data_IF_858922563064
#
_entry.id   IF_858922563064
#
_cell.length_a   1.000
_cell.length_b   1.000
_cell.length_c   1.000
_cell.angle_alpha   90.00
_cell.angle_beta   90.00
_cell.angle_gamma   90.00
#
_symmetry.space_group_name_H-M   'P 1'
#
loop_
_entity.id
_entity.type
_entity.pdbx_description
1 polymer ?
#
# COMPACT_ATOMS: atom_id res chain seq x y z
N UNK A 1 -47.65 -0.44 66.95
CA UNK A 1 -47.68 1.10 66.96
C UNK A 1 -47.96 1.29 65.56
N UNK A 2 -49.25 1.92 65.01
CA UNK A 2 -49.18 2.94 63.83
C UNK A 2 -48.98 3.11 62.76
N UNK A 3 -49.11 3.00 61.67
CA UNK A 3 -50.71 2.79 60.56
C UNK A 3 -50.88 2.63 59.11
N UNK A 4 -51.91 1.97 58.83
CA UNK A 4 -52.29 2.36 57.14
C UNK A 4 -51.67 2.78 55.98
N UNK A 5 -51.81 2.61 55.00
CA UNK A 5 -52.88 2.27 54.39
C UNK A 5 -52.51 1.71 52.70
N UNK A 6 -53.36 0.91 52.19
CA UNK A 6 -54.44 0.94 50.77
C UNK A 6 -53.73 1.05 49.34
N UNK A 7 -53.77 0.03 48.69
CA UNK A 7 -55.09 -0.56 48.29
C UNK A 7 -54.52 -0.77 46.61
N UNK A 8 -54.54 -2.40 46.10
CA UNK A 8 -55.16 -3.27 45.24
C UNK A 8 -55.51 -2.43 44.07
N UNK A 9 -55.84 -2.71 42.74
CA UNK A 9 -55.86 -4.09 42.05
C UNK A 9 -55.35 -3.94 40.74
N UNK A 10 -55.05 -5.00 39.65
CA UNK A 10 -54.48 -5.22 39.01
C UNK A 10 -55.99 -5.50 37.93
N UNK A 11 -55.26 -5.23 36.62
CA UNK A 11 -56.41 -5.85 35.14
C UNK A 11 -54.93 -5.84 33.74
N UNK A 12 -55.10 -7.35 33.67
CA UNK A 12 -54.41 -7.12 32.50
C UNK A 12 -55.47 -7.33 31.37
N UNK A 13 -54.66 -6.91 29.69
CA UNK A 13 -55.09 -7.18 28.47
C UNK A 13 -53.89 -7.50 27.36
N UNK A 14 -53.98 -8.79 26.54
CA UNK A 14 -52.96 -9.12 25.78
C UNK A 14 -53.57 -8.99 24.49
N UNK A 15 -53.46 -8.20 23.29
CA UNK A 15 -52.83 -8.56 21.90
C UNK A 15 -52.62 -7.77 21.07
N UNK A 16 -52.26 -8.05 19.95
CA UNK A 16 -52.09 -7.92 18.38
C UNK A 16 -51.07 -6.92 17.87
N UNK A 17 -49.97 -7.25 17.44
CA UNK A 17 -49.41 -6.51 16.03
C UNK A 17 -50.37 -5.42 15.49
N UNK A 18 -49.95 -4.36 15.11
CA UNK A 18 -49.72 -3.40 13.55
C UNK A 18 -48.67 -2.85 13.31
N UNK A 19 -48.00 -2.89 12.18
CA UNK A 19 -46.63 -2.06 11.58
C UNK A 19 -46.87 -0.39 11.29
N UNK A 20 -45.89 -0.31 10.92
CA UNK A 20 -45.44 1.62 9.79
C UNK A 20 -46.26 2.60 10.86
N UNK A 21 -44.67 3.38 10.47
CA UNK A 21 -45.00 4.88 10.33
C UNK A 21 -44.60 6.07 11.21
N UNK A 22 -42.87 6.28 11.26
CA UNK A 22 -42.86 8.12 11.10
C UNK A 22 -43.22 8.62 12.92
N UNK A 23 -41.68 9.08 13.05
CA UNK A 23 -41.48 9.93 13.76
C UNK A 23 -39.87 10.45 14.26
N UNK A 24 -39.26 10.84 13.58
CA UNK A 24 -38.61 12.28 13.69
C UNK A 24 -37.38 12.43 14.65
N UNK A 25 -36.18 12.24 14.66
CA UNK A 25 -35.38 12.77 15.44
C UNK A 25 -35.10 13.78 14.93
N UNK A 26 -34.94 14.76 16.34
CA UNK A 26 -34.67 16.16 16.32
C UNK A 26 -32.92 15.85 16.23
N UNK A 27 -32.20 16.66 14.96
CA UNK A 27 -31.06 16.85 14.60
C UNK A 27 -30.76 18.06 16.00
N UNK A 28 -29.93 18.33 17.33
CA UNK A 28 -29.27 19.54 18.07
C UNK A 28 -27.84 19.82 17.07
N UNK A 29 -28.20 20.67 16.54
CA UNK A 29 -27.14 21.70 16.34
C UNK A 29 -26.12 22.62 17.31
N UNK A 30 -24.75 21.86 17.16
CA UNK A 30 -23.91 22.79 18.46
C UNK A 30 -23.61 24.07 17.79
N UNK A 31 -23.99 25.15 18.02
CA UNK A 31 -23.63 26.39 17.61
C UNK A 31 -22.29 26.87 18.19
N UNK A 32 -21.35 27.10 17.36
CA UNK A 32 -19.71 27.33 18.05
C UNK A 32 -19.55 29.09 17.98
N UNK A 33 -20.43 29.68 17.99
CA UNK A 33 -20.64 30.97 18.13
C UNK A 33 -19.38 31.85 19.31
N UNK A 34 -19.22 31.21 19.94
CA UNK A 34 -18.60 31.81 21.48
C UNK A 34 -17.56 31.78 21.33
N UNK A 35 -16.70 31.15 20.70
CA UNK A 35 -15.16 31.09 20.32
C UNK A 35 -14.06 32.39 20.12
N UNK A 36 -14.30 33.51 20.42
CA UNK A 36 -13.76 34.70 20.41
C UNK A 36 -13.02 35.30 21.76
N UNK A 37 -12.39 35.53 22.13
CA UNK A 37 -11.34 36.10 22.48
C UNK A 37 -9.82 35.72 23.60
N UNK A 38 -8.75 35.65 22.47
CA UNK A 38 -7.65 35.98 23.76
C UNK A 38 -6.99 36.93 22.42
N UNK A 39 -6.87 38.00 22.82
CA UNK A 39 -5.97 39.19 21.75
C UNK A 39 -5.10 38.92 22.61
N UNK A 40 -3.40 38.91 22.49
CA UNK A 40 -2.56 39.14 23.12
C UNK A 40 -1.29 40.26 22.45
N UNK A 41 -0.66 41.39 23.13
CA UNK A 41 -0.43 42.38 22.68
C UNK A 41 0.75 41.94 21.96
N UNK A 42 0.99 43.00 20.87
CA UNK A 42 2.63 43.25 20.31
C UNK A 42 2.90 44.34 21.34
N UNK A 43 4.45 44.11 21.96
CA UNK A 43 4.88 45.18 22.07
C UNK A 43 5.70 45.39 21.73
N UNK A 44 6.41 46.74 20.75
CA UNK A 44 7.52 47.25 20.34
C UNK A 44 8.26 47.48 21.11
N UNK A 45 10.05 47.01 20.26
CA UNK A 45 10.79 47.41 20.93
C UNK A 45 12.21 47.83 19.64
N UNK A 46 12.74 48.92 19.77
CA UNK A 46 12.98 49.56 19.06
C UNK A 46 14.41 48.88 18.47
N UNK A 47 14.25 49.37 17.12
CA UNK A 47 16.15 49.31 16.62
C UNK A 47 17.30 49.97 17.49
N UNK A 48 18.51 49.45 17.41
CA UNK A 48 19.31 50.40 17.67
C UNK A 48 20.32 48.96 16.66
N UNK A 49 21.38 49.69 15.84
CA UNK A 49 22.08 49.28 14.97
C UNK A 49 23.84 48.94 15.55
N UNK A 50 24.63 48.25 15.20
CA UNK A 50 25.51 47.55 14.78
C UNK A 50 25.95 46.56 14.39
N UNK A 51 26.66 46.49 13.54
CA UNK A 51 27.78 46.63 12.64
C UNK A 51 28.94 45.13 12.92
N UNK A 52 28.34 44.38 12.25
CA UNK A 52 29.59 43.75 11.00
C UNK A 52 31.00 43.57 11.45
N UNK A 53 31.42 42.06 10.65
CA UNK A 53 32.25 41.02 10.61
C UNK A 53 32.06 40.10 11.24
N UNK A 54 32.60 38.90 10.95
CA UNK A 54 32.29 37.54 11.26
C UNK A 54 31.37 36.56 10.62
N UNK A 55 30.72 37.13 9.12
CA UNK A 55 30.66 35.53 8.23
C UNK A 55 30.91 35.59 7.21
N UNK A 56 31.67 35.36 6.48
CA UNK A 56 32.25 35.71 5.22
C UNK A 56 33.00 34.82 4.69
N UNK A 57 33.64 33.67 5.20
CA UNK A 57 35.10 33.05 5.14
C UNK A 57 34.67 31.55 5.02
N UNK A 58 34.03 30.99 4.11
CA UNK A 58 33.28 29.64 3.85
C UNK A 58 33.05 29.25 2.54
N UNK A 59 33.10 30.26 1.26
CA UNK A 59 32.90 30.10 0.09
C UNK A 59 33.94 30.29 -0.43
N UNK A 60 35.58 29.10 -0.40
CA UNK A 60 36.30 28.58 -1.53
C UNK A 60 36.91 28.01 -0.84
N UNK A 61 36.76 27.14 -1.20
CA UNK A 61 37.60 25.40 -1.70
C UNK A 61 36.84 24.23 -1.97
N UNK A 62 36.94 24.19 -3.28
CA UNK A 62 36.66 22.65 -4.01
C UNK A 62 36.74 23.27 -5.40
N UNK A 63 37.52 24.44 -5.76
CA UNK A 63 38.27 23.58 -7.57
C UNK A 63 39.55 23.86 -7.76
N UNK A 64 39.80 22.52 -8.65
CA UNK A 64 41.27 21.93 -8.62
C UNK A 64 41.91 21.16 -7.91
N UNK A 65 41.76 20.06 -8.66
CA UNK A 65 42.75 19.11 -9.26
C UNK A 65 42.63 18.10 -10.05
N UNK A 66 42.53 18.14 -11.25
CA UNK A 66 42.61 17.51 -12.36
C UNK A 66 44.12 17.16 -12.37
N UNK A 67 44.90 16.21 -12.73
CA UNK A 67 46.24 15.42 -12.99
C UNK A 67 47.11 14.90 -12.53
N UNK A 68 46.86 13.16 -13.64
CA UNK A 68 47.35 12.07 -12.74
C UNK A 68 46.90 10.47 -12.22
N UNK A 69 46.80 10.29 -13.38
CA UNK A 69 46.56 8.76 -13.48
C UNK A 69 45.74 8.07 -14.33
N UNK A 70 45.79 8.14 -15.49
CA UNK A 70 45.46 7.59 -16.47
C UNK A 70 46.66 6.36 -16.75
N UNK A 71 46.30 5.00 -16.49
CA UNK A 71 46.53 3.40 -16.64
C UNK A 71 46.65 2.60 -16.34
N UNK A 72 45.95 1.62 -16.11
CA UNK A 72 45.96 0.17 -15.40
C UNK A 72 44.04 0.19 -14.68
N UNK A 73 43.56 -0.36 -15.61
CA UNK A 73 42.73 -1.75 -15.49
C UNK A 73 41.43 -1.65 -16.39
N UNK A 74 42.07 -1.89 -17.82
CA UNK A 74 41.62 -2.82 -18.74
C UNK A 74 42.56 -4.22 -18.75
N UNK A 75 41.98 -5.28 -18.12
CA UNK A 75 42.10 -6.55 -19.00
C UNK A 75 42.08 -7.87 -17.82
N UNK A 76 40.64 -8.48 -18.39
CA UNK A 76 40.40 -9.58 -17.76
C UNK A 76 38.94 -10.19 -18.60
N UNK A 77 39.35 -10.24 -20.02
CA UNK A 77 38.67 -11.01 -20.57
C UNK A 77 39.46 -11.56 -21.74
N UNK A 78 39.03 -12.58 -21.76
CA UNK A 78 39.76 -13.67 -22.99
C UNK A 78 41.00 -13.99 -22.78
N UNK A 79 41.29 -14.86 -22.22
CA UNK A 79 42.36 -15.86 -22.74
C UNK A 79 42.40 -17.60 -22.50
N UNK A 80 41.42 -18.46 -22.90
CA UNK A 80 41.79 -19.92 -23.52
C UNK A 80 41.16 -20.45 -24.76
N UNK A 81 41.89 -20.17 -25.40
CA UNK A 81 41.20 -21.01 -26.87
C UNK A 81 43.00 -21.09 -27.65
N UNK A 82 43.34 -22.58 -27.45
CA UNK A 82 44.34 -22.69 -28.47
C UNK A 82 44.63 -24.06 -28.27
N UNK A 83 44.42 -25.32 -29.23
CA UNK A 83 44.92 -26.43 -29.70
C UNK A 83 43.78 -27.37 -30.04
N UNK A 84 43.85 -28.26 -31.81
CA UNK A 84 44.42 -27.75 -32.35
C UNK A 84 44.11 -28.74 -33.50
N UNK A 85 44.65 -28.21 -34.71
CA UNK A 85 43.60 -28.84 -36.03
C UNK A 85 44.18 -30.35 -36.03
N UNK A 86 43.53 -30.86 -36.94
CA UNK A 86 43.83 -32.20 -38.05
C UNK A 86 42.82 -32.60 -38.65
N UNK A 87 42.71 -32.81 -40.04
CA UNK A 87 41.87 -33.53 -40.61
C UNK A 87 41.79 -35.34 -40.85
N UNK A 88 41.30 -35.92 -40.77
CA UNK A 88 40.55 -36.71 -42.12
C UNK A 88 39.72 -37.64 -41.74
N UNK A 89 38.80 -37.62 -42.93
CA UNK A 89 38.58 -39.36 -43.48
C UNK A 89 37.07 -40.07 -41.99
N UNK A 90 36.37 -40.53 -42.24
CA UNK A 90 35.23 -40.98 -43.53
C UNK A 90 33.49 -41.42 -42.94
N UNK A 91 32.67 -41.33 -43.57
CA UNK A 91 31.70 -42.14 -43.96
C UNK A 91 30.33 -41.68 -44.16
N UNK A 92 29.33 -42.27 -45.67
CA UNK A 92 28.76 -41.42 -46.54
C UNK A 92 27.74 -42.34 -46.08
N UNK A 93 26.30 -41.62 -45.93
CA UNK A 93 25.21 -41.96 -46.24
C UNK A 93 24.45 -41.48 -46.89
N UNK A 94 24.13 -41.96 -47.90
CA UNK A 94 22.84 -41.40 -49.02
C UNK A 94 21.43 -41.30 -48.91
N UNK A 95 20.96 -40.35 -49.37
CA UNK A 95 19.68 -39.92 -49.91
C UNK A 95 18.74 -40.87 -50.72
N UNK A 96 17.77 -41.63 -50.99
CA UNK A 96 17.00 -42.40 -51.81
C UNK A 96 16.25 -41.43 -53.19
N UNK A 97 16.42 -42.08 -54.17
CA UNK A 97 16.27 -40.67 -55.67
C UNK A 97 14.38 -40.89 -55.71
N UNK A 98 14.24 -40.41 -56.14
CA UNK A 98 12.34 -40.07 -56.57
C UNK A 98 12.40 -40.14 -58.02
N UNK A 99 11.32 -40.92 -58.14
CA UNK A 99 11.15 -41.24 -59.56
C UNK A 99 10.73 -40.39 -60.24
N UNK A 100 11.35 -40.46 -61.73
CA UNK A 100 10.39 -39.41 -62.76
C UNK A 100 9.86 -39.98 -63.72
N UNK A 101 8.83 -39.19 -63.90
CA UNK A 101 7.04 -39.30 -64.57
C UNK A 101 7.37 -39.49 -66.12
N UNK A 102 7.08 -40.72 -66.60
CA UNK A 102 6.65 -40.82 -68.06
C UNK A 102 5.70 -40.82 -68.44
N UNK A 103 5.69 -39.99 -69.67
CA UNK A 103 4.09 -39.11 -70.62
C UNK A 103 3.66 -40.19 -70.85
N UNK A 104 2.41 -40.25 -70.49
CA UNK A 104 1.29 -41.41 -70.99
C UNK A 104 0.15 -40.56 -71.88
N UNK A 105 -0.14 -41.19 -73.45
CA UNK A 105 -1.37 -40.39 -73.91
C UNK A 105 -2.32 -40.07 -73.28
N UNK A 106 -3.07 -38.86 -74.09
CA UNK A 106 -4.49 -38.82 -74.09
C UNK A 106 -5.80 -39.68 -74.14
N UNK A 107 -6.38 -40.16 -73.48
CA UNK A 107 -7.36 -40.59 -73.53
C UNK A 107 -8.60 -40.01 -73.22
N UNK A 108 -9.16 -40.16 -74.36
CA UNK A 108 -10.81 -39.55 -74.13
C UNK A 108 -11.90 -39.90 -73.55
N UNK A 109 -12.01 -39.53 -72.28
CA UNK A 109 -13.37 -39.78 -71.59
C UNK A 109 -14.45 -39.71 -71.89
N UNK A 110 -15.59 -41.03 -71.85
CA UNK A 110 -16.97 -40.49 -71.85
C UNK A 110 -17.42 -39.95 -70.92
N UNK A 111 -19.15 -39.44 -71.58
CA UNK A 111 -19.75 -38.43 -70.45
C UNK A 111 -20.12 -39.48 -68.89
N UNK A 112 -19.77 -39.33 -67.98
CA UNK A 112 -20.47 -39.33 -65.99
C UNK A 112 -21.57 -38.78 -66.35
N UNK A 113 -22.33 -40.18 -66.02
CA UNK A 113 -23.71 -40.13 -66.15
C UNK A 113 -23.85 -39.38 -64.41
N UNK A 114 -24.95 -38.44 -64.74
CA UNK A 114 -25.42 -36.89 -63.86
C UNK A 114 -26.14 -37.64 -62.05
N UNK A 115 -25.23 -37.42 -61.42
CA UNK A 115 -25.30 -38.17 -59.53
C UNK A 115 -26.81 -37.61 -59.24
N UNK A 116 -27.46 -38.94 -58.66
CA UNK A 116 -28.95 -39.15 -58.18
C UNK A 116 -28.83 -38.61 -56.70
N UNK A 117 -29.53 -37.14 -56.63
CA UNK A 117 -29.49 -36.64 -55.22
C UNK A 117 -30.33 -37.75 -54.56
N UNK A 118 -29.62 -37.88 -53.18
CA UNK A 118 -29.44 -38.84 -51.79
C UNK A 118 -31.16 -37.99 -51.44
N UNK A 119 -31.86 -38.53 -50.70
CA UNK A 119 -32.84 -37.90 -50.19
C UNK A 119 -32.64 -37.03 -48.79
N UNK A 120 -33.22 -36.08 -48.29
CA UNK A 120 -32.83 -35.33 -47.45
C UNK A 120 -33.11 -36.04 -46.27
N UNK A 121 -32.40 -35.87 -45.09
CA UNK A 121 -33.07 -36.63 -43.77
C UNK A 121 -33.76 -35.64 -42.88
N UNK A 122 -34.97 -36.19 -42.39
CA UNK A 122 -35.90 -35.67 -41.92
C UNK A 122 -35.12 -34.57 -40.13
N UNK A 123 -35.33 -33.41 -40.17
CA UNK A 123 -35.11 -32.48 -38.55
C UNK A 123 -34.91 -33.26 -37.82
N UNK A 124 -33.81 -33.37 -36.98
CA UNK A 124 -33.99 -33.93 -35.78
C UNK A 124 -34.73 -32.91 -34.81
N UNK A 125 -35.29 -33.19 -33.95
CA UNK A 125 -36.03 -32.65 -32.67
C UNK A 125 -34.90 -31.85 -32.11
N UNK A 126 -35.40 -30.34 -31.07
CA UNK A 126 -34.72 -29.80 -31.25
C UNK A 126 -33.81 -30.77 -29.36
N UNK A 127 -32.79 -30.08 -28.72
CA UNK A 127 -32.68 -31.01 -27.00
C UNK A 127 -33.82 -30.29 -26.47
N UNK A 128 -34.34 -30.76 -25.64
CA UNK A 128 -35.30 -30.18 -24.37
C UNK A 128 -34.03 -29.58 -23.27
N UNK A 129 -34.44 -28.20 -23.22
CA UNK A 129 -33.62 -27.82 -22.12
C UNK A 129 -33.45 -28.47 -21.10
N UNK A 130 -32.22 -28.65 -20.26
CA UNK A 130 -32.25 -29.03 -19.01
C UNK A 130 -32.20 -28.00 -17.87
N UNK A 131 -33.48 -29.04 -16.61
CA UNK A 131 -34.04 -28.13 -15.73
C UNK A 131 -32.97 -27.34 -14.99
N UNK A 132 -33.68 -26.06 -14.80
CA UNK A 132 -32.98 -25.01 -14.25
C UNK A 132 -32.52 -25.31 -12.30
N UNK A 133 -31.30 -25.41 -12.34
CA UNK A 133 -31.36 -25.95 -10.73
C UNK A 133 -32.16 -24.66 -10.17
N UNK A 134 -32.62 -25.45 -8.63
CA UNK A 134 -32.97 -25.34 -7.84
C UNK A 134 -32.02 -23.82 -7.27
N UNK A 135 -32.69 -22.09 -6.96
CA UNK A 135 -31.73 -21.26 -6.11
C UNK A 135 -31.03 -22.14 -5.13
N UNK A 136 -30.00 -21.89 -4.70
CA UNK A 136 -29.42 -22.32 -3.80
C UNK A 136 -29.31 -21.33 -2.85
N UNK A 137 -29.70 -21.61 -1.33
CA UNK A 137 -30.52 -20.68 -0.46
C UNK A 137 -28.84 -18.99 0.08
N UNK A 138 -29.48 -18.80 0.33
CA UNK A 138 -28.44 -17.28 0.64
C UNK A 138 -27.73 -18.27 1.77
N UNK A 139 -26.18 -17.90 2.01
CA UNK A 139 -25.53 -18.17 2.71
C UNK A 139 -26.05 -17.96 4.29
N UNK A 140 -26.22 -18.59 5.36
CA UNK A 140 -26.62 -17.74 7.14
C UNK A 140 -25.65 -16.67 7.28
N UNK A 141 -25.76 -15.67 8.07
CA UNK A 141 -24.87 -14.69 8.27
C UNK A 141 -23.72 -15.76 9.53
N UNK A 142 -22.80 -15.51 9.78
CA UNK A 142 -21.92 -16.22 10.39
C UNK A 142 -22.54 -15.49 12.02
N UNK A 143 -22.64 -16.42 13.23
CA UNK A 143 -22.65 -15.61 14.15
C UNK A 143 -21.75 -14.54 14.60
N UNK A 144 -22.35 -13.30 14.78
CA UNK A 144 -21.71 -11.68 15.82
C UNK A 144 -21.28 -12.78 16.67
N UNK A 145 -19.64 -12.61 16.82
CA UNK A 145 -18.80 -12.72 17.84
C UNK A 145 -19.60 -11.91 19.13
N UNK A 146 -19.48 -12.51 20.50
CA UNK A 146 -19.62 -11.79 21.71
C UNK A 146 -18.91 -10.75 21.79
N UNK A 147 -19.51 -9.60 22.50
CA UNK A 147 -18.61 -8.44 22.96
C UNK A 147 -17.45 -8.94 23.65
N UNK A 148 -16.01 -8.41 22.81
CA UNK A 148 -15.13 -8.67 23.72
C UNK A 148 -15.03 -7.63 25.13
N UNK A 149 -14.61 -8.38 26.04
CA UNK A 149 -14.49 -7.48 27.59
C UNK A 149 -13.52 -6.04 27.47
N UNK A 150 -14.04 -5.21 27.42
CA UNK A 150 -13.43 -3.88 27.48
C UNK A 150 -11.58 -4.06 27.93
N UNK A 151 -10.83 -4.00 27.35
CA UNK A 151 -9.50 -4.08 28.16
C UNK A 151 -9.18 -3.32 29.23
N UNK A 152 -9.89 -1.80 29.89
CA UNK A 152 -9.94 -1.47 30.63
C UNK A 152 -9.25 -0.06 30.03
N UNK A 153 -8.31 0.88 31.08
CA UNK A 153 -7.72 1.77 30.60
C UNK A 153 -6.43 1.64 29.65
N UNK A 154 -6.27 2.42 28.59
CA UNK A 154 -4.89 1.78 28.09
C UNK A 154 -4.32 3.08 28.39
N UNK A 155 -2.76 2.54 28.84
CA UNK A 155 -1.66 3.31 29.08
C UNK A 155 -0.45 3.26 28.26
N UNK A 156 0.34 4.17 27.74
CA UNK A 156 1.10 4.48 26.97
C UNK A 156 2.33 4.07 27.66
N UNK A 157 2.71 2.39 26.87
CA UNK A 157 4.31 1.94 26.70
C UNK A 157 5.20 2.61 25.87
N UNK A 158 6.41 3.39 26.36
CA UNK A 158 7.57 3.78 25.51
C UNK A 158 8.23 2.64 25.62
N UNK A 159 9.07 1.72 24.80
CA UNK A 159 10.33 1.14 24.69
C UNK A 159 10.78 1.29 23.33
N UNK A 160 12.33 1.52 23.83
CA UNK A 160 13.53 1.28 22.72
C UNK A 160 13.20 1.01 21.03
N UNK A 161 13.88 1.90 20.16
CA UNK A 161 12.97 2.02 18.86
C UNK A 161 13.27 0.39 17.93
N UNK A 162 14.47 -0.33 18.73
CA UNK A 162 14.93 -1.65 17.90
C UNK A 162 14.32 -3.03 19.09
N UNK A 163 13.54 -2.60 20.05
CA UNK A 163 12.74 -3.17 20.73
C UNK A 163 11.66 -4.00 20.37
N UNK A 164 11.47 -2.81 19.27
CA UNK A 164 9.60 -3.01 18.91
C UNK A 164 9.78 -4.51 18.14
N UNK A 165 9.24 -5.54 18.54
CA UNK A 165 9.07 -6.51 17.34
C UNK A 165 7.36 -6.35 16.56
N UNK A 166 7.95 -6.56 15.16
CA UNK A 166 6.96 -6.16 14.50
C UNK A 166 5.98 -7.59 14.14
N UNK A 167 4.95 -7.75 13.48
CA UNK A 167 3.38 -7.99 13.53
C UNK A 167 4.43 -9.03 12.01
N UNK A 168 4.41 -10.36 12.32
CA UNK A 168 4.52 -11.12 10.81
C UNK A 168 3.14 -10.47 10.04
N UNK A 169 3.44 -10.98 8.78
CA UNK A 169 2.08 -10.76 7.90
C UNK A 169 1.64 -11.86 7.75
N UNK A 170 0.04 -12.00 8.31
CA UNK A 170 -0.51 -12.90 7.97
C UNK A 170 -1.20 -13.73 6.23
N UNK A 171 -1.45 -14.67 6.02
CA UNK A 171 -2.11 -15.08 5.55
C UNK A 171 -3.41 -14.40 5.06
N UNK A 172 -3.47 -13.91 4.04
CA UNK A 172 -4.74 -12.94 3.63
C UNK A 172 -6.15 -13.93 3.32
N UNK A 173 -7.09 -13.61 3.99
CA UNK A 173 -8.26 -14.34 3.92
C UNK A 173 -9.74 -13.32 3.15
N UNK A 174 -9.45 -12.43 3.09
CA UNK A 174 -10.75 -11.06 2.94
C UNK A 174 -10.59 -10.55 1.71
N UNK A 175 -11.57 -10.26 0.91
CA UNK A 175 -10.81 -9.80 -0.42
C UNK A 175 -9.97 -8.21 -0.32
N UNK A 176 -10.88 -7.54 0.81
CA UNK A 176 -9.51 -6.13 1.05
C UNK A 176 -7.92 -6.35 1.32
N UNK A 177 -7.53 -8.31 2.45
CA UNK A 177 -6.43 -8.32 2.58
C UNK A 177 -5.64 -8.94 1.57
N UNK A 178 -6.44 -9.59 0.40
CA UNK A 178 -5.33 -9.99 -0.89
C UNK A 178 -5.13 -8.92 -1.43
N UNK A 179 -6.43 -7.90 -1.78
CA UNK A 179 -5.72 -6.69 -2.39
C UNK A 179 -4.40 -6.01 -2.01
N UNK A 180 -4.56 -5.80 -0.45
CA UNK A 180 -3.34 -5.34 0.19
C UNK A 180 -2.01 -5.83 0.30
N UNK A 181 -2.26 -7.07 0.02
CA UNK A 181 -1.24 -7.81 -0.31
C UNK A 181 -0.13 -8.02 -1.84
N UNK A 182 -1.15 -8.07 -2.78
CA UNK A 182 -1.59 -7.74 -4.26
C UNK A 182 -0.68 -6.59 -4.40
N UNK A 183 -1.05 -5.59 -3.94
CA UNK A 183 -0.77 -4.26 -4.09
C UNK A 183 0.53 -3.42 -3.31
N UNK A 184 1.15 -4.61 -2.86
CA UNK A 184 2.04 -4.30 -1.71
C UNK A 184 3.31 -3.21 -2.36
N UNK A 185 3.44 -2.15 -1.88
CA UNK A 185 4.23 -1.27 -2.82
C UNK A 185 5.72 -1.62 -2.25
N UNK A 186 6.36 -1.31 -3.25
CA UNK A 186 8.27 -1.53 -2.58
C UNK A 186 8.84 -0.07 -2.56
N UNK A 187 9.66 -0.17 -1.32
CA UNK A 187 10.13 1.50 -1.08
C UNK A 187 11.42 1.34 -0.81
N UNK A 188 12.23 1.99 -1.90
CA UNK A 188 13.08 2.35 -1.85
C UNK A 188 13.97 3.37 -1.04
N UNK A 189 15.09 2.99 -0.24
CA UNK A 189 15.31 4.13 0.92
C UNK A 189 16.68 4.87 0.13
N UNK A 190 16.56 5.98 -0.19
CA UNK A 190 17.13 6.77 -0.63
C UNK A 190 18.44 7.43 0.28
N UNK A 191 18.05 7.83 1.46
CA UNK A 191 18.75 8.17 2.53
C UNK A 191 17.72 8.27 3.80
N UNK A 192 18.24 8.37 5.00
CA UNK A 192 17.59 8.43 5.87
C UNK A 192 17.55 7.64 6.65
N UNK A 193 16.64 6.93 7.49
CA UNK A 193 16.15 5.19 8.48
C UNK A 193 15.26 4.72 7.21
N UNK A 194 15.48 3.31 7.74
CA UNK A 194 14.80 2.09 7.33
C UNK A 194 13.80 2.35 7.69
N UNK A 195 12.41 1.99 7.55
CA UNK A 195 11.17 1.79 8.24
C UNK A 195 11.46 0.61 9.39
N UNK A 196 10.98 0.52 10.16
CA UNK A 196 11.07 0.34 11.71
C UNK A 196 9.52 -0.55 11.79
N UNK A 197 9.15 -1.30 12.87
CA UNK A 197 7.47 -1.64 13.70
C UNK A 197 7.63 -0.71 14.71
N UNK A 198 6.69 0.73 14.47
CA UNK A 198 6.08 1.22 15.43
C UNK A 198 5.50 1.23 16.56
N UNK A 199 4.54 -0.20 16.79
CA UNK A 199 4.22 -0.79 17.82
C UNK A 199 4.12 -2.35 17.86
N UNK A 200 4.29 -2.96 19.01
CA UNK A 200 4.14 -4.77 18.84
C UNK A 200 2.57 -4.94 19.43
N UNK A 201 2.50 -6.08 19.54
CA UNK A 201 1.55 -6.71 19.77
C UNK A 201 0.50 -6.11 21.15
N UNK A 202 1.52 -6.13 22.27
CA UNK A 202 1.25 -5.72 23.67
C UNK A 202 0.65 -4.38 23.18
N UNK A 203 0.97 -3.50 22.03
CA UNK A 203 0.75 -2.16 22.54
C UNK A 203 1.45 -1.16 22.98
N UNK A 204 2.57 -1.46 22.98
CA UNK A 204 4.47 -0.98 23.65
C UNK A 204 4.91 -0.41 22.11
N UNK A 205 5.21 1.08 22.34
CA UNK A 205 5.30 2.01 21.34
C UNK A 205 6.96 1.97 20.74
N UNK A 206 7.28 1.86 19.57
CA UNK A 206 8.96 2.78 20.08
C UNK A 206 9.28 4.09 20.08
N UNK A 207 10.20 4.35 21.07
CA UNK A 207 10.64 5.64 21.66
C UNK A 207 11.18 6.71 20.26
N UNK A 208 11.33 6.41 19.29
CA UNK A 208 12.27 6.73 18.30
C UNK A 208 13.63 6.94 18.67
N UNK A 209 14.23 7.60 17.88
CA UNK A 209 15.75 8.28 17.69
C UNK A 209 15.41 10.11 17.94
N UNK A 210 16.68 10.61 18.68
CA UNK A 210 17.09 11.62 18.64
C UNK A 210 17.64 12.04 16.95
N UNK A 211 17.54 13.33 16.79
CA UNK A 211 17.95 13.87 15.69
C UNK A 211 19.67 14.45 15.22
N UNK A 212 20.19 13.62 16.72
CA UNK A 212 21.52 14.04 17.16
C UNK A 212 22.47 12.58 15.75
N UNK A 213 23.62 12.94 15.14
CA UNK A 213 24.58 12.06 14.30
C UNK A 213 23.40 12.08 13.15
N UNK A 214 24.35 11.22 12.08
CA UNK A 214 23.92 11.47 10.61
C UNK A 214 22.71 10.97 10.72
N UNK A 215 22.19 11.30 9.65
CA UNK A 215 20.52 10.79 8.98
C UNK A 215 19.90 9.62 9.46
N UNK A 216 20.76 8.61 8.91
CA UNK A 216 20.80 6.85 9.54
C UNK A 216 21.82 6.34 10.38
N UNK A 217 22.00 7.32 11.06
CA UNK A 217 22.74 7.05 12.45
C UNK A 217 21.70 5.75 13.48
N UNK A 218 21.96 4.85 13.52
CA UNK A 218 21.24 4.01 14.45
C UNK A 218 19.71 3.57 14.03
N UNK A 219 19.28 3.96 12.73
CA UNK A 219 17.83 3.37 11.95
C UNK A 219 18.18 2.65 10.63
N UNK A 220 19.15 1.89 10.13
CA UNK A 220 19.49 0.84 9.69
C UNK A 220 19.00 -0.78 9.44
N UNK A 221 18.23 -0.77 10.55
CA UNK A 221 17.34 -2.11 10.96
C UNK A 221 17.14 -2.40 12.39
N UNK A 222 16.31 -2.75 12.84
CA UNK A 222 15.93 -3.15 14.24
C UNK A 222 16.61 -4.16 14.70
N UNK A 223 17.11 -5.45 14.14
CA UNK A 223 17.82 -6.94 14.58
C UNK A 223 16.10 -7.41 14.29
N UNK A 224 14.76 -7.43 13.95
CA UNK A 224 13.70 -7.77 14.41
C UNK A 224 12.58 -7.93 12.60
N UNK A 225 13.72 -6.91 12.59
CA UNK A 225 12.90 -6.79 10.78
C UNK A 225 12.45 -5.74 10.50
N UNK A 226 11.60 -5.01 9.48
CA UNK A 226 11.03 -3.82 8.91
C UNK A 226 9.26 -4.17 9.26
N UNK A 227 8.92 -3.01 8.94
CA UNK A 227 7.13 -3.38 8.52
C UNK A 227 6.34 -2.09 7.89
N UNK A 228 5.37 -2.78 7.43
CA UNK A 228 4.68 -1.62 6.87
C UNK A 228 2.78 -1.78 7.06
N UNK A 229 2.40 -1.21 7.47
CA UNK A 229 1.02 -0.36 7.90
C UNK A 229 0.16 -0.71 6.76
N UNK A 230 -1.43 -1.00 6.75
CA UNK A 230 -2.21 -1.12 5.70
C UNK A 230 -3.61 -0.71 6.59
N UNK A 231 -4.05 0.21 5.69
CA UNK A 231 -5.69 0.30 5.82
C UNK A 231 -6.36 0.63 4.30
N UNK A 232 -7.44 -0.05 4.06
CA UNK A 232 -7.89 0.08 2.79
C UNK A 232 -9.51 0.42 2.96
N UNK A 233 -10.20 1.54 1.98
CA UNK A 233 -11.84 1.76 2.33
C UNK A 233 -11.90 2.21 0.88
N UNK A 234 -13.23 1.98 0.03
CA UNK A 234 -13.98 2.82 -0.55
C UNK A 234 -14.08 3.84 -0.56
N UNK A 235 -13.76 4.92 -1.68
CA UNK A 235 -13.87 6.44 -1.09
C UNK A 235 -14.52 6.67 -3.21
N UNK A 236 -15.36 7.30 -2.87
CA UNK A 236 -15.75 7.67 -4.60
C UNK A 236 -16.20 6.34 -5.47
N UNK A 237 -16.67 5.35 -5.05
CA UNK A 237 -16.55 4.54 -5.66
C UNK A 237 -14.83 3.90 -6.49
N UNK A 238 -13.76 4.01 -6.02
CA UNK A 238 -13.00 3.96 -6.09
C UNK A 238 -12.26 3.36 -4.86
N UNK A 239 -11.45 1.66 -5.30
CA UNK A 239 -10.84 0.71 -3.79
C UNK A 239 -9.30 2.12 -3.22
N UNK A 240 -9.14 2.82 -2.08
CA UNK A 240 -8.35 2.98 -1.47
C UNK A 240 -7.16 2.16 -1.01
N UNK A 241 -5.87 1.95 -1.04
CA UNK A 241 -5.37 0.87 0.23
C UNK A 241 -3.89 2.02 0.22
N UNK A 242 -4.14 2.80 1.78
CA UNK A 242 -3.02 3.07 2.34
C UNK A 242 -1.75 2.37 3.11
N UNK A 243 -1.05 2.47 2.59
CA UNK A 243 0.19 1.58 2.78
C UNK A 243 1.15 2.81 3.78
N UNK A 244 1.64 2.63 5.18
CA UNK A 244 2.14 3.39 5.92
C UNK A 244 3.39 3.03 6.68
N UNK A 245 4.56 4.04 6.71
CA UNK A 245 6.02 3.36 7.40
C UNK A 245 6.36 4.52 8.41
N UNK A 246 6.54 3.37 9.77
CA UNK A 246 7.01 4.21 10.32
C UNK A 246 8.68 4.28 10.34
N UNK A 247 9.42 5.53 10.58
CA UNK A 247 10.64 6.11 10.99
C UNK A 247 11.38 6.32 12.44
N UNK A 248 12.33 6.13 12.80
CA UNK A 248 12.59 6.47 14.44
C UNK A 248 12.93 8.15 14.32
N UNK A 249 13.66 8.53 13.44
CA UNK A 249 13.55 9.48 13.16
C UNK A 249 13.58 10.38 11.85
N UNK A 250 13.43 11.60 11.34
CA UNK A 250 13.28 12.22 10.36
C UNK A 250 14.70 13.09 10.61
N UNK A 251 15.84 13.22 9.63
CA UNK A 251 16.99 14.12 9.52
C UNK A 251 17.43 14.27 8.94
N UNK A 252 17.97 15.49 8.21
CA UNK A 252 17.96 16.27 6.67
C UNK A 252 19.35 15.81 7.03
N UNK A 253 19.76 16.64 8.36
CA UNK A 253 21.01 16.70 8.98
C UNK A 253 20.81 16.82 10.17
N UNK A 254 22.46 16.49 10.88
CA UNK A 254 22.08 16.13 12.48
C UNK A 254 21.95 17.41 13.08
N UNK A 255 21.27 17.51 14.33
CA UNK A 255 20.54 17.79 14.78
C UNK A 255 19.17 19.07 14.08
N UNK A 256 19.17 18.46 12.96
CA UNK A 256 17.84 19.01 12.43
C UNK A 256 16.70 17.95 12.27
N UNK A 257 15.81 17.91 11.89
CA UNK A 257 14.30 17.49 11.64
C UNK A 257 13.52 17.21 13.08
N UNK A 258 12.76 16.01 13.50
CA UNK A 258 12.56 15.46 14.31
C UNK A 258 12.73 13.60 14.78
N UNK A 259 12.73 13.46 15.68
CA UNK A 259 11.85 12.49 16.03
C UNK A 259 11.02 11.97 15.93
N UNK A 260 10.68 10.58 15.78
CA UNK A 260 9.65 9.79 14.80
C UNK A 260 9.16 10.08 12.72
N UNK A 261 9.17 9.55 12.81
CA UNK A 261 8.65 10.19 10.96
C UNK A 261 7.49 8.83 10.81
N UNK A 262 6.30 9.34 10.02
CA UNK A 262 5.10 8.86 9.42
C UNK A 262 4.95 9.53 8.04
N UNK A 263 5.31 8.42 7.20
CA UNK A 263 4.82 8.41 5.82
C UNK A 263 4.04 7.54 5.56
N UNK A 264 3.30 8.28 4.05
CA UNK A 264 2.11 6.75 3.40
C UNK A 264 2.02 7.01 2.20
N UNK A 265 1.79 6.10 1.29
CA UNK A 265 1.68 6.17 0.03
C UNK A 265 -0.26 5.25 0.09
N UNK A 266 -1.12 6.20 -1.09
CA UNK A 266 -2.04 5.64 -1.16
C UNK A 266 -2.22 5.18 -3.11
N UNK A 267 -2.54 3.62 -2.87
CA UNK A 267 -2.39 2.82 -4.21
C UNK A 267 -4.21 3.20 -4.79
N UNK A 268 -4.92 3.34 -5.44
CA UNK A 268 -6.29 3.85 -6.21
C UNK A 268 -6.40 2.64 -6.71
N UNK A 269 -6.72 1.61 -6.76
CA UNK A 269 -7.64 0.46 -7.47
C UNK A 269 -9.02 0.81 -8.27
N UNK A 270 -9.60 0.10 -8.89
CA UNK A 270 -10.83 -0.06 -9.91
C UNK A 270 -11.77 -0.64 -8.12
N UNK A 271 -11.12 -1.91 -8.88
CA UNK A 271 -12.02 -2.93 -7.86
C UNK A 271 -11.37 -4.05 -7.24
N UNK A 272 -11.41 -4.24 -5.53
CA UNK A 272 -10.84 -5.13 -5.13
C UNK A 272 -11.09 -6.84 -5.37
N UNK A 273 -12.46 -6.59 -5.56
CA UNK A 273 -12.90 -8.17 -6.06
C UNK A 273 -13.05 -8.71 -7.39
N UNK A 274 -12.41 -8.00 -8.36
CA UNK A 274 -12.30 -8.10 -10.02
C UNK A 274 -11.26 -9.05 -9.94
N UNK A 275 -11.07 -10.11 -10.95
CA UNK A 275 -9.88 -11.10 -10.88
C UNK A 275 -8.54 -10.01 -10.96
N UNK A 276 -8.72 -9.39 -11.94
CA UNK A 276 -7.24 -8.22 -12.36
C UNK A 276 -7.19 -7.13 -12.00
N UNK A 277 -7.90 -6.40 -10.53
CA UNK A 277 -7.76 -5.30 -10.03
C UNK A 277 -6.61 -4.01 -11.28
N UNK A 278 -7.13 -3.24 -11.39
CA UNK A 278 -6.24 -1.71 -11.76
C UNK A 278 -5.51 -0.56 -11.05
N UNK A 279 -4.47 -0.73 -11.18
CA UNK A 279 -4.05 0.45 -10.16
C UNK A 279 -4.60 1.92 -11.12
N UNK A 280 -5.49 3.26 -10.85
CA UNK A 280 -6.01 4.04 -11.16
C UNK A 280 -4.79 4.77 -10.75
N UNK A 281 -4.50 4.91 -9.90
CA UNK A 281 -3.47 6.38 -9.03
C UNK A 281 -3.15 5.69 -8.19
N UNK A 282 -1.83 6.71 -8.11
CA UNK A 282 -0.49 6.73 -6.60
C UNK A 282 -0.75 8.18 -6.07
N UNK A 283 -0.81 8.21 -4.58
CA UNK A 283 -0.34 9.03 -4.29
C UNK A 283 0.37 8.78 -3.16
N UNK A 284 1.78 9.69 -3.38
CA UNK A 284 3.07 9.32 -1.49
C UNK A 284 2.76 10.99 -1.35
N UNK A 285 2.73 10.49 0.16
CA UNK A 285 2.75 11.94 1.27
C UNK A 285 4.04 12.63 0.76
N UNK A 286 4.06 13.93 0.78
CA UNK A 286 4.61 15.16 0.61
C UNK A 286 4.52 16.09 1.69
N UNK A 287 5.25 16.05 3.12
CA UNK A 287 4.80 16.76 4.43
C UNK A 287 3.42 17.01 4.46
N UNK A 288 3.20 17.92 4.27
CA UNK A 288 1.72 18.43 4.52
C UNK A 288 0.47 18.21 2.94
N UNK A 289 1.55 17.52 2.13
CA UNK A 289 0.63 17.45 0.83
C UNK A 289 0.68 16.00 0.14
N UNK A 290 0.73 15.93 -0.89
CA UNK A 290 0.42 15.10 -1.56
C UNK A 290 1.02 14.58 -3.59
N UNK A 291 2.05 14.42 -3.62
CA UNK A 291 2.26 13.89 -5.32
C UNK A 291 0.79 13.22 -5.59
N UNK A 292 0.04 13.26 -6.98
CA UNK A 292 -0.89 13.01 -7.41
C UNK A 292 -0.48 12.41 -8.86
N UNK A 293 -0.33 10.95 -8.98
CA UNK A 293 -0.03 10.39 -10.17
C UNK A 293 -1.66 9.71 -10.99
N UNK A 294 -2.08 10.22 -12.15
CA UNK A 294 -3.35 9.52 -12.37
C UNK A 294 -2.73 9.63 -14.05
N UNK A 295 -2.75 8.42 -14.46
CA UNK A 295 -2.26 6.79 -14.06
C UNK A 295 -0.68 7.17 -13.21
N UNK A 296 -0.69 6.15 -12.50
CA UNK A 296 1.18 6.15 -12.33
C UNK A 296 1.99 5.90 -13.52
N UNK A 297 3.42 6.12 -13.37
CA UNK A 297 4.04 6.21 -14.49
C UNK A 297 4.65 4.50 -14.67
N UNK A 298 4.63 3.86 -16.05
CA UNK A 298 4.82 2.67 -16.11
C UNK A 298 6.42 1.82 -15.79
N UNK A 299 7.00 3.01 -15.81
CA UNK A 299 8.40 2.58 -15.15
C UNK A 299 8.37 2.68 -13.76
N UNK A 300 7.82 3.41 -12.75
CA UNK A 300 7.34 4.07 -11.65
C UNK A 300 6.23 2.30 -10.94
N UNK A 301 6.44 1.40 -11.88
CA UNK A 301 5.16 0.41 -11.21
C UNK A 301 6.36 -1.09 -11.78
N UNK A 302 6.12 -1.67 -10.70
CA UNK A 302 6.51 -3.32 -11.36
C UNK A 302 5.36 -4.25 -10.97
N UNK A 303 4.65 -5.45 -12.01
CA UNK A 303 3.24 -5.74 -11.96
C UNK A 303 2.20 -5.09 -11.24
N UNK A 304 2.37 -5.04 -10.25
CA UNK A 304 0.89 -5.04 -9.64
C UNK A 304 1.74 -3.70 -8.22
N UNK A 305 2.75 -3.51 -8.17
CA UNK A 305 3.49 -3.00 -7.17
C UNK A 305 4.02 -1.52 -7.69
N UNK A 306 3.02 -0.47 -6.71
CA UNK A 306 4.25 1.03 -7.19
C UNK A 306 5.41 0.75 -6.41
N UNK A 307 6.66 1.67 -7.20
CA UNK A 307 7.29 1.75 -6.63
C UNK A 307 7.93 3.23 -5.72
N UNK A 308 8.07 3.37 -4.52
CA UNK A 308 8.22 4.83 -3.48
C UNK A 308 9.61 4.79 -3.21
N UNK A 309 9.93 6.39 -3.26
CA UNK A 309 11.13 6.39 -2.55
C UNK A 309 10.81 7.47 -1.28
N UNK A 310 11.61 6.98 -0.59
CA UNK A 310 11.90 7.72 0.91
C UNK A 310 13.08 8.81 0.62
N UNK A 311 12.87 9.72 0.80
CA UNK A 311 14.43 10.86 0.50
C UNK A 311 13.97 12.19 1.06
N UNK A 312 15.25 12.49 1.92
CA UNK A 312 15.57 14.31 1.82
C UNK A 312 16.55 14.75 1.05
N UNK A 313 15.67 15.76 0.54
CA UNK A 313 17.02 16.80 -0.47
C UNK A 313 17.47 18.43 0.44
N UNK A 314 18.34 18.02 1.37
CA UNK A 314 18.45 19.45 1.47
C UNK A 314 17.99 21.13 1.11
N UNK A 315 17.15 21.84 1.50
CA UNK A 315 17.03 21.97 3.09
C UNK A 315 16.05 21.22 3.84
N UNK A 316 15.02 20.37 3.09
CA UNK A 316 14.10 19.90 3.08
C UNK A 316 13.69 18.23 3.73
N UNK A 317 13.04 18.35 4.98
CA UNK A 317 12.71 16.90 5.93
C UNK A 317 12.54 15.68 4.74
N UNK A 318 12.84 14.32 5.11
CA UNK A 318 12.18 13.47 4.25
C UNK A 318 10.44 13.42 3.77
N UNK A 319 10.48 12.96 2.64
CA UNK A 319 8.98 12.75 2.16
C UNK A 319 9.01 11.57 0.92
N UNK A 320 7.66 11.08 0.52
CA UNK A 320 7.48 10.10 -0.28
C UNK A 320 7.50 10.25 -1.62
N UNK A 321 7.89 9.71 -2.90
CA UNK A 321 7.47 10.02 -4.30
C UNK A 321 7.77 8.77 -4.95
N UNK A 322 7.00 8.85 -6.21
CA UNK A 322 7.26 7.87 -6.91
C UNK A 322 8.75 7.89 -7.52
N UNK A 323 9.42 6.25 -7.91
CA UNK A 323 10.57 6.46 -8.73
C UNK A 323 10.43 5.26 -9.59
N UNK A 324 11.79 5.40 -10.58
CA UNK A 324 12.11 4.22 -11.30
C UNK A 324 12.68 2.64 -10.79
N UNK A 325 13.27 3.50 -9.35
CA UNK A 325 13.93 2.51 -8.81
C UNK A 325 13.27 1.62 -7.84
N UNK A 326 13.61 -0.02 -7.94
CA UNK A 326 13.45 -1.08 -6.99
C UNK A 326 13.90 -0.31 -5.73
N UNK A 327 12.87 -1.06 -5.08
CA UNK A 327 12.75 -1.36 -3.86
C UNK A 327 12.64 -2.14 -2.81
N UNK A 328 12.51 -2.34 -1.53
CA UNK A 328 12.46 -4.01 -0.56
C UNK A 328 11.04 -3.67 -0.24
N UNK A 329 10.04 -4.64 -0.19
CA UNK A 329 9.22 -5.48 0.51
C UNK A 329 9.63 -5.84 2.28
N UNK A 330 8.46 -4.87 2.81
CA UNK A 330 8.10 -5.56 4.35
C UNK A 330 6.96 -6.23 4.48
N UNK A 331 6.75 -6.72 6.00
CA UNK A 331 6.16 -7.36 6.26
C UNK A 331 4.47 -6.58 6.48
N UNK A 332 3.39 -7.08 5.96
CA UNK A 332 2.12 -6.52 5.65
C UNK A 332 1.66 -6.37 6.96
N UNK A 333 1.10 -5.27 8.11
CA UNK A 333 -0.16 -5.73 8.66
C UNK A 333 -0.98 -5.07 8.63
N UNK A 334 -2.24 -5.16 7.94
CA UNK A 334 -3.60 -4.34 8.18
C UNK A 334 -4.02 -3.67 9.89
N UNK A 335 -4.70 -2.93 9.29
CA UNK A 335 -4.91 -2.01 10.42
C UNK A 335 -6.41 -2.38 11.48
N UNK A 336 -7.16 -3.97 10.53
CA UNK A 336 -8.50 -4.82 11.37
C UNK A 336 -7.43 -6.10 12.07
N UNK A 337 -6.27 -6.44 11.08
CA UNK A 337 -5.46 -7.42 11.77
C UNK A 337 -4.75 -7.19 13.01
N UNK A 338 -4.65 -5.62 13.23
CA UNK A 338 -4.06 -5.36 14.90
C UNK A 338 -4.31 -5.77 15.71
N UNK A 339 -3.67 -6.10 16.88
CA UNK A 339 -3.95 -6.45 18.27
C UNK A 339 -5.16 -5.57 18.84
N UNK A 340 -6.24 -5.68 19.90
CA UNK A 340 -6.75 -4.09 19.95
C UNK A 340 -5.91 -3.13 20.46
N UNK A 341 -4.63 -3.78 21.49
CA UNK A 341 -3.60 -2.98 22.21
C UNK A 341 -3.29 -2.09 21.45
N UNK A 342 -2.59 -2.69 20.01
CA UNK A 342 -1.97 -1.86 19.06
C UNK A 342 -3.17 -0.62 18.38
N UNK A 343 -3.73 -0.86 18.45
CA UNK A 343 -5.11 -0.18 17.49
C UNK A 343 -5.15 0.92 18.64
N UNK A 344 -5.45 0.80 20.25
CA UNK A 344 -5.25 1.44 21.05
C UNK A 344 -3.96 2.50 21.48
N UNK A 345 -3.09 1.95 21.04
CA UNK A 345 -1.64 2.53 20.92
C UNK A 345 -1.68 3.62 19.71
N UNK A 346 -1.99 2.96 18.45
CA UNK A 346 -1.91 3.91 17.48
C UNK A 346 -2.65 5.23 17.34
N UNK A 347 -3.93 4.80 17.84
CA UNK A 347 -4.61 5.93 18.21
C UNK A 347 -4.42 6.95 19.42
N UNK A 348 -3.87 6.41 20.49
CA UNK A 348 -3.92 7.57 21.44
C UNK A 348 -2.44 8.14 21.87
N UNK A 349 -1.31 7.31 21.29
CA UNK A 349 -0.01 7.83 21.26
C UNK A 349 -0.18 9.37 20.86
N UNK A 350 1.08 10.24 21.13
CA UNK A 350 1.27 11.28 20.59
C UNK A 350 3.31 10.99 20.07
N UNK A 351 2.98 11.31 18.53
CA UNK A 351 4.43 11.12 18.28
C UNK A 351 5.16 12.32 17.75
N UNK A 352 4.86 13.38 18.54
CA UNK A 352 5.51 14.45 18.53
C UNK A 352 5.13 15.63 17.07
N UNK A 353 5.93 15.47 16.08
CA UNK A 353 5.37 16.45 14.78
C UNK A 353 5.32 15.30 13.73
N UNK A 354 5.75 14.06 14.06
CA UNK A 354 4.71 12.90 12.75
C UNK A 354 3.19 12.33 13.34
N UNK A 355 2.59 12.18 12.50
CA UNK A 355 1.20 12.05 12.80
C UNK A 355 0.91 10.34 12.13
N UNK A 356 0.18 9.35 12.88
CA UNK A 356 -0.12 8.13 12.11
C UNK A 356 -1.03 8.54 11.25
N UNK A 357 -0.79 7.86 9.95
CA UNK A 357 -1.82 9.10 8.73
C UNK A 357 -3.28 7.61 8.77
N UNK A 358 -3.39 6.48 9.33
CA UNK A 358 -4.38 5.06 9.03
C UNK A 358 -4.79 4.95 10.19
N UNK A 359 -4.67 5.94 11.21
CA UNK A 359 -5.89 5.64 12.40
C UNK A 359 -6.90 6.17 12.81
N UNK A 360 -7.67 6.19 13.48
CA UNK A 360 -9.09 6.20 12.96
C UNK A 360 -9.75 7.54 12.71
N UNK A 361 -9.18 8.76 13.18
CA UNK A 361 -9.18 10.36 13.59
C UNK A 361 -8.91 10.60 12.22
N UNK A 362 -7.59 10.41 11.23
CA UNK A 362 -6.45 10.59 10.10
C UNK A 362 -7.07 10.08 9.25
N UNK A 363 -7.31 8.40 9.05
CA UNK A 363 -7.63 7.88 7.96
C UNK A 363 -8.22 8.62 6.69
N UNK A 364 -9.61 8.80 6.79
CA UNK A 364 -10.58 9.35 6.09
C UNK A 364 -10.56 10.67 5.65
N UNK A 365 -9.96 11.65 6.51
CA UNK A 365 -9.43 13.00 6.57
C UNK A 365 -8.17 12.60 5.30
N UNK A 366 -6.94 12.23 5.32
CA UNK A 366 -6.39 11.81 4.68
C UNK A 366 -6.39 11.47 3.48
N UNK A 367 -7.10 10.29 3.31
CA UNK A 367 -7.76 10.22 1.99
C UNK A 367 -8.49 10.86 0.91
N UNK A 368 -9.59 11.96 1.76
CA UNK A 368 -10.25 12.99 0.69
C UNK A 368 -9.10 13.85 0.58
N UNK A 369 -8.03 14.25 1.58
CA UNK A 369 -6.77 15.54 0.91
C UNK A 369 -6.01 14.26 -0.23
N UNK A 370 -5.68 13.57 -0.21
CA UNK A 370 -5.05 12.89 -1.32
C UNK A 370 -5.69 12.41 -2.53
N UNK A 371 -6.96 12.86 -2.71
CA UNK A 371 -8.16 11.89 -3.56
C UNK A 371 -7.46 12.62 -5.09
N UNK A 372 -7.17 11.84 -6.28
CA UNK A 372 -6.35 12.40 -7.50
C UNK A 372 -6.99 12.63 -8.53
N UNK A 373 -8.37 12.36 -8.30
CA UNK A 373 -9.57 12.74 -9.32
C UNK A 373 -9.54 13.78 -9.61
N UNK A 374 -9.72 14.34 -10.75
CA UNK A 374 -10.93 15.86 -10.91
C UNK A 374 -11.87 15.32 -11.78
#
# INVERSE_FOLDING_TARGET
MKTSMMLFVALAAVAAVQAESSTNTTVKYIDYTSLKKFTRARSAKQSSTAGSHEQQQQQQQQESSTAGSHEQQQQQQQESSMTGSQEQQEEIETPVPTHVPIPTRPQTEAPTPAPTLAPTPAPTPAPTPAPTPAPTPAPTPAPTPAPTPDPGPWEAKWIDHDQVKPFAQPEPVTISEKAAVKFKPQLHVTNGCHPYPAVNEAGETGAGLKTKGAPSAKCKGSGWGSQVYGRSTWVQGVWAIMYSWYFPKDSPSSGLGHRHDWEHVIVWIDNPSVENPKILAVTPSAHDGYSKEVPPKADCVDGTSVKVNYESQWPVNHALGSTSKGGDFQDLIMWDQLSENARRAMNGVGWGKANTPFNDGNFKPKLEKAWPFK
#
